data_IF_224499161297
#
_entry.id   IF_224499161297
#
_cell.length_a   1.000
_cell.length_b   1.000
_cell.length_c   1.000
_cell.angle_alpha   90.00
_cell.angle_beta   90.00
_cell.angle_gamma   90.00
#
_symmetry.space_group_name_H-M   'P 1'
#
loop_
_entity.id
_entity.type
_entity.pdbx_description
1 polymer ?
#
# COMPACT_ATOMS: atom_id res chain seq x y z
N UNK A 1 -11.10 -6.43 -13.64
CA UNK A 1 -10.88 -7.96 -13.55
C UNK A 1 -11.67 -8.63 -13.21
N UNK A 2 -11.84 -9.78 -13.67
CA UNK A 2 -12.92 -10.78 -13.43
C UNK A 2 -12.81 -11.63 -12.08
N UNK A 3 -14.02 -11.54 -11.36
CA UNK A 3 -13.72 -11.58 -9.53
C UNK A 3 -13.25 -13.17 -9.61
N UNK A 4 -13.51 -14.25 -10.39
CA UNK A 4 -13.65 -15.47 -10.43
C UNK A 4 -12.40 -15.99 -10.88
N UNK A 5 -11.28 -15.17 -11.65
CA UNK A 5 -10.22 -15.12 -11.24
C UNK A 5 -9.54 -13.95 -10.08
N UNK A 6 -9.66 -13.54 -9.35
CA UNK A 6 -9.46 -13.19 -8.45
C UNK A 6 -9.19 -14.32 -7.15
N UNK A 7 -10.06 -15.22 -7.32
CA UNK A 7 -10.61 -16.13 -6.66
C UNK A 7 -9.73 -17.31 -6.63
N UNK A 8 -9.60 -17.35 -8.16
CA UNK A 8 -8.70 -18.87 -8.38
C UNK A 8 -7.28 -18.90 -8.14
N UNK A 9 -6.52 -17.15 -8.17
CA UNK A 9 -5.42 -16.87 -7.65
C UNK A 9 -5.21 -16.99 -5.99
N UNK A 10 -6.12 -16.40 -5.14
CA UNK A 10 -5.98 -16.50 -3.79
C UNK A 10 -6.16 -18.44 -3.15
N UNK A 11 -6.69 -19.24 -3.94
CA UNK A 11 -7.13 -20.60 -4.14
C UNK A 11 -5.84 -21.17 -4.20
N UNK A 12 -4.95 -20.65 -5.41
CA UNK A 12 -3.68 -21.23 -5.56
C UNK A 12 -2.89 -20.44 -4.57
N UNK A 13 -2.41 -19.41 -4.05
CA UNK A 13 -1.65 -18.64 -3.18
C UNK A 13 -1.83 -19.73 -1.56
N UNK A 14 -3.38 -20.03 -0.95
CA UNK A 14 -3.66 -20.86 0.25
C UNK A 14 -3.52 -22.62 0.10
N UNK A 15 -2.84 -22.55 -1.03
CA UNK A 15 -2.80 -24.43 -1.06
C UNK A 15 -1.06 -24.12 -0.22
N UNK A 16 -0.94 -25.01 0.24
CA UNK A 16 0.67 -25.80 1.22
C UNK A 16 1.64 -25.94 -0.20
N UNK A 17 2.72 -25.09 0.31
CA UNK A 17 4.22 -25.51 -0.79
C UNK A 17 5.12 -26.89 -0.40
N UNK A 18 4.30 -27.87 -0.58
CA UNK A 18 4.47 -29.38 -0.78
C UNK A 18 4.94 -29.71 -1.99
N UNK A 19 3.81 -29.19 -3.01
CA UNK A 19 4.40 -30.25 -4.31
C UNK A 19 5.25 -28.88 -5.20
N UNK A 20 6.36 -29.09 -5.49
CA UNK A 20 7.10 -27.84 -5.89
C UNK A 20 7.31 -28.42 -7.59
N UNK A 21 7.54 -27.48 -8.41
CA UNK A 21 8.32 -27.89 -9.96
C UNK A 21 9.57 -27.01 -10.07
N UNK A 22 10.23 -27.27 -10.34
CA UNK A 22 11.83 -26.72 -10.75
C UNK A 22 11.73 -26.31 -11.93
N UNK A 23 11.80 -24.73 -11.73
CA UNK A 23 11.68 -23.72 -12.97
C UNK A 23 12.65 -22.89 -13.04
N UNK A 24 13.37 -22.58 -14.47
CA UNK A 24 14.34 -22.02 -14.98
C UNK A 24 13.74 -20.29 -15.09
N UNK A 25 14.22 -19.78 -14.13
CA UNK A 25 14.41 -18.39 -14.15
C UNK A 25 15.69 -17.56 -14.78
N UNK A 26 15.21 -16.41 -15.33
CA UNK A 26 16.40 -15.74 -15.79
C UNK A 26 17.01 -14.08 -14.79
N UNK A 27 17.87 -14.18 -13.56
CA UNK A 27 18.53 -13.11 -13.22
C UNK A 27 19.26 -12.41 -13.35
N UNK A 28 18.96 -11.00 -13.50
CA UNK A 28 20.52 -10.23 -13.69
C UNK A 28 21.37 -10.56 -12.73
N UNK A 29 22.91 -10.56 -12.92
CA UNK A 29 24.01 -11.43 -12.42
C UNK A 29 23.73 -10.35 -11.00
N UNK A 30 24.06 -9.11 -10.77
CA UNK A 30 24.06 -7.72 -9.96
C UNK A 30 22.71 -8.34 -9.06
N UNK A 31 21.53 -8.57 -9.21
CA UNK A 31 20.71 -9.05 -8.08
C UNK A 31 21.08 -10.36 -8.00
N UNK A 32 20.98 -11.64 -8.41
CA UNK A 32 21.37 -12.63 -7.81
C UNK A 32 22.58 -12.47 -7.04
N UNK A 33 23.75 -11.62 -7.37
CA UNK A 33 24.34 -11.22 -6.16
C UNK A 33 24.36 -10.55 -4.32
N UNK A 34 23.14 -9.35 -4.86
CA UNK A 34 22.41 -8.47 -3.92
C UNK A 34 21.79 -9.77 -3.03
N UNK A 35 21.14 -10.88 -3.53
CA UNK A 35 20.51 -11.66 -2.90
C UNK A 35 20.86 -12.72 -2.41
N UNK A 36 22.57 -13.34 -2.65
CA UNK A 36 23.33 -14.05 -1.91
C UNK A 36 23.70 -13.15 -1.00
N UNK A 37 23.86 -11.69 -0.64
CA UNK A 37 24.45 -11.18 0.24
C UNK A 37 23.21 -10.94 0.72
N UNK A 38 22.17 -10.59 0.82
CA UNK A 38 21.07 -10.47 1.86
C UNK A 38 20.28 -11.97 2.33
N UNK A 39 20.83 -13.16 1.51
CA UNK A 39 20.82 -14.10 2.65
C UNK A 39 22.05 -14.48 3.40
N UNK A 40 23.11 -14.62 3.21
CA UNK A 40 24.27 -14.54 3.65
C UNK A 40 24.72 -13.96 4.97
N UNK A 41 24.61 -12.51 4.48
CA UNK A 41 24.65 -11.54 5.68
C UNK A 41 23.48 -10.91 6.62
N UNK A 42 22.63 -10.84 5.93
CA UNK A 42 20.94 -10.30 6.34
C UNK A 42 20.22 -11.37 7.22
N UNK A 43 20.31 -12.68 6.69
CA UNK A 43 19.66 -13.49 7.25
C UNK A 43 18.11 -13.44 6.77
N UNK A 44 18.00 -13.00 5.55
CA UNK A 44 16.70 -12.56 5.12
C UNK A 44 15.64 -13.96 4.59
N UNK A 45 16.60 -14.65 4.03
CA UNK A 45 15.82 -16.07 4.04
C UNK A 45 16.43 -17.38 4.50
N UNK A 46 16.25 -18.52 4.49
CA UNK A 46 17.17 -19.82 4.57
C UNK A 46 17.90 -19.88 3.38
N UNK A 47 17.59 -19.41 1.88
CA UNK A 47 18.44 -19.72 0.39
C UNK A 47 17.51 -18.75 -0.21
N UNK A 48 18.44 -18.31 -1.66
CA UNK A 48 18.57 -17.44 -2.33
C UNK A 48 16.98 -17.95 -3.12
N UNK A 49 16.46 -19.20 -3.03
CA UNK A 49 15.68 -19.56 -4.08
C UNK A 49 14.65 -19.53 -2.77
N UNK A 50 14.50 -19.58 -1.84
CA UNK A 50 13.03 -19.36 -0.39
C UNK A 50 13.00 -17.77 -0.31
N UNK A 51 14.35 -16.83 -0.53
CA UNK A 51 14.30 -15.56 -0.53
C UNK A 51 13.31 -15.05 -1.98
N UNK A 52 13.41 -15.68 -3.61
CA UNK A 52 12.80 -15.42 -4.70
C UNK A 52 11.25 -16.36 -4.43
N UNK A 53 10.90 -17.09 -4.09
CA UNK A 53 9.39 -17.64 -3.97
C UNK A 53 8.91 -16.77 -2.89
N UNK A 54 9.49 -16.43 -1.84
CA UNK A 54 8.77 -15.44 -0.67
C UNK A 54 8.63 -13.92 -1.14
N UNK A 55 9.13 -13.22 -2.56
CA UNK A 55 9.23 -12.24 -3.03
C UNK A 55 8.34 -12.57 -3.72
N UNK A 56 7.87 -13.59 -4.59
CA UNK A 56 6.93 -13.72 -5.58
C UNK A 56 5.68 -13.89 -5.11
N UNK A 57 5.60 -14.82 -4.08
CA UNK A 57 4.23 -14.92 -3.06
C UNK A 57 3.58 -13.44 -2.75
N UNK A 58 4.62 -12.83 -1.91
CA UNK A 58 4.44 -11.25 -1.96
C UNK A 58 4.04 -10.41 -2.71
N UNK A 59 5.09 -10.56 -3.67
CA UNK A 59 4.15 -9.63 -5.03
C UNK A 59 2.71 -9.84 -5.63
N UNK A 60 2.33 -10.97 -5.39
CA UNK A 60 1.36 -11.66 -6.13
C UNK A 60 0.35 -11.65 -5.07
N UNK A 61 0.50 -11.67 -4.09
CA UNK A 61 -0.58 -10.69 -2.89
C UNK A 61 -0.51 -9.86 -2.87
N UNK A 62 0.44 -8.71 -2.95
CA UNK A 62 -0.24 -7.44 -3.07
C UNK A 62 -1.03 -7.16 -3.90
N UNK A 63 -0.53 -7.35 -5.42
CA UNK A 63 -1.61 -7.38 -6.45
C UNK A 63 -2.84 -8.16 -6.21
N UNK A 64 -2.82 -8.79 -5.65
CA UNK A 64 -4.04 -9.53 -5.75
C UNK A 64 -5.60 -8.49 -4.78
N UNK A 65 -4.54 -8.64 -3.58
CA UNK A 65 -5.03 -7.29 -2.74
C UNK A 65 -5.64 -5.98 -3.35
N UNK A 66 -4.36 -5.29 -3.69
CA UNK A 66 -5.08 -4.18 -4.77
C UNK A 66 -6.51 -4.11 -5.83
N UNK A 67 -6.53 -4.88 -6.42
CA UNK A 67 -7.14 -5.48 -7.86
C UNK A 67 -8.90 -5.60 -6.64
N UNK A 68 -8.41 -6.69 -5.82
CA UNK A 68 -9.79 -7.11 -4.98
C UNK A 68 -10.28 -5.73 -4.42
N UNK A 69 -9.59 -5.18 -3.83
CA UNK A 69 -9.94 -3.52 -3.63
C UNK A 69 -10.70 -2.83 -4.75
N UNK A 70 -10.19 -2.77 -5.62
CA UNK A 70 -10.47 -2.30 -6.97
C UNK A 70 -11.79 -2.25 -7.44
N UNK A 71 -11.62 -3.85 -7.63
CA UNK A 71 -13.25 -4.57 -7.57
C UNK A 71 -14.53 -4.44 -6.67
N UNK A 72 -13.75 -4.43 -5.58
CA UNK A 72 -14.94 -3.79 -4.19
C UNK A 72 -15.60 -2.41 -4.80
N UNK A 73 -14.60 -1.59 -4.71
CA UNK A 73 -14.92 -0.28 -4.87
C UNK A 73 -16.10 0.11 -6.38
N UNK A 74 -15.66 -0.74 -7.43
CA UNK A 74 -16.44 -0.72 -8.48
C UNK A 74 -17.63 -1.12 -8.40
N UNK A 75 -18.34 -2.17 -7.41
CA UNK A 75 -19.41 -2.86 -7.09
C UNK A 75 -20.00 -2.04 -6.26
N UNK A 76 -19.40 -1.60 -5.04
CA UNK A 76 -19.62 -0.52 -4.28
C UNK A 76 -19.03 0.58 -3.74
N UNK A 77 -19.29 1.97 -4.87
CA UNK A 77 -18.60 2.53 -4.87
C UNK A 77 -18.79 3.87 -3.58
N UNK A 78 -19.52 3.46 -3.00
CA UNK A 78 -20.05 4.23 -1.58
C UNK A 78 -19.21 3.65 -0.53
N UNK A 79 -18.48 2.55 -0.76
CA UNK A 79 -17.52 1.95 0.29
C UNK A 79 -16.04 2.80 -0.02
N UNK A 80 -15.92 2.88 -1.37
CA UNK A 80 -14.46 4.07 -1.30
C UNK A 80 -14.52 5.34 0.18
N UNK A 81 -13.35 5.52 1.03
CA UNK A 81 -12.98 6.26 1.68
C UNK A 81 -12.72 7.50 0.65
N UNK A 82 -13.52 8.71 1.46
CA UNK A 82 -13.22 9.90 0.64
C UNK A 82 -11.61 10.22 1.41
N UNK A 83 -11.28 11.59 0.52
CA UNK A 83 -10.32 12.01 0.98
C UNK A 83 -9.99 12.16 2.25
N UNK A 84 -11.04 13.10 3.01
CA UNK A 84 -10.75 13.30 4.70
C UNK A 84 -10.85 11.71 5.08
N UNK A 85 -11.38 10.47 5.05
CA UNK A 85 -11.22 9.70 5.92
C UNK A 85 -9.81 8.95 5.57
N UNK A 86 -9.30 9.20 4.46
CA UNK A 86 -8.16 8.78 3.99
C UNK A 86 -7.18 9.70 5.21
N UNK A 87 -7.08 10.56 4.89
CA UNK A 87 -6.43 11.85 5.85
C UNK A 87 -6.21 11.62 7.31
N UNK A 88 -7.78 11.34 7.84
CA UNK A 88 -7.99 11.18 9.12
C UNK A 88 -7.14 9.76 9.69
N UNK A 89 -7.49 8.72 8.57
CA UNK A 89 -6.51 7.38 9.62
C UNK A 89 -5.23 7.31 8.96
N UNK A 90 -4.95 8.38 8.19
CA UNK A 90 -3.26 8.42 8.03
C UNK A 90 -2.51 9.19 9.50
N UNK A 91 -3.32 10.69 9.39
CA UNK A 91 -3.19 11.31 10.50
C UNK A 91 -3.09 10.61 12.27
N UNK A 92 -4.09 9.80 12.03
CA UNK A 92 -4.22 8.60 13.52
C UNK A 92 -2.82 7.63 13.72
N UNK A 93 -2.77 6.87 12.48
CA UNK A 93 -1.51 6.14 11.66
C UNK A 93 -0.52 6.19 12.53
N UNK A 94 0.03 7.62 12.41
CA UNK A 94 1.49 8.33 12.38
C UNK A 94 1.34 9.08 13.96
N UNK A 95 0.16 9.32 15.01
CA UNK A 95 -0.15 10.08 15.92
C UNK A 95 0.48 11.57 15.50
N UNK A 96 -0.37 12.02 14.26
CA UNK A 96 -0.15 13.04 14.15
C UNK A 96 -1.32 14.51 15.14
N UNK A 97 -1.07 15.00 15.67
CA UNK A 97 -2.30 15.71 16.23
C UNK A 97 -2.88 16.46 15.69
N UNK A 98 -3.08 16.40 14.16
CA UNK A 98 -3.76 16.73 13.07
C UNK A 98 -5.31 15.71 13.40
N UNK A 99 -5.17 14.59 13.81
CA UNK A 99 -6.20 13.39 14.29
C UNK A 99 -7.27 13.95 14.92
N UNK A 100 -6.85 15.10 16.24
CA UNK A 100 -7.47 15.51 16.59
C UNK A 100 -8.76 16.92 16.32
N UNK A 101 -8.19 17.07 15.14
CA UNK A 101 -8.78 18.43 14.38
C UNK A 101 -9.76 18.18 13.17
N UNK A 102 -10.74 17.10 12.95
CA UNK A 102 -11.38 16.54 11.81
C UNK A 102 -12.12 18.02 10.93
N UNK A 103 -12.28 18.88 11.37
CA UNK A 103 -12.63 20.30 11.13
C UNK A 103 -11.64 21.02 10.26
N UNK A 104 -10.78 20.89 10.82
CA UNK A 104 -9.48 21.78 9.87
C UNK A 104 -8.95 20.47 8.69
N UNK A 105 -8.74 19.25 8.88
CA UNK A 105 -9.05 18.00 7.72
C UNK A 105 -9.68 18.43 6.69
N UNK A 106 -11.18 18.37 7.06
CA UNK A 106 -12.11 18.53 5.95
C UNK A 106 -11.87 20.14 5.57
N UNK A 107 -12.03 20.99 6.14
CA UNK A 107 -11.62 22.11 5.10
C UNK A 107 -10.49 22.92 4.33
N UNK A 108 -9.54 21.79 4.71
CA UNK A 108 -7.92 21.46 4.05
C UNK A 108 -8.29 20.83 2.97
N UNK A 109 -8.76 19.50 2.85
CA UNK A 109 -9.21 18.59 1.62
C UNK A 109 -9.86 19.55 0.68
N UNK A 110 -10.77 20.25 1.05
CA UNK A 110 -11.72 21.15 0.07
C UNK A 110 -11.01 22.18 -0.39
N UNK A 111 -9.93 22.51 0.10
CA UNK A 111 -9.18 24.02 -0.35
C UNK A 111 -8.60 23.22 -1.39
N UNK A 112 -7.60 22.00 -0.89
CA UNK A 112 -6.37 21.65 -1.55
C UNK A 112 -7.14 21.38 -3.00
N UNK A 113 -7.92 20.45 -2.88
CA UNK A 113 -8.41 19.76 -4.00
C UNK A 113 -9.07 20.65 -5.33
N UNK A 114 -9.78 21.50 -4.68
CA UNK A 114 -9.94 22.80 -5.78
C UNK A 114 -8.50 23.17 -6.35
N UNK A 115 -7.42 23.26 -6.02
CA UNK A 115 -6.18 23.79 -6.41
C UNK A 115 -5.26 22.67 -7.36
N UNK A 116 -5.33 21.48 -6.68
CA UNK A 116 -4.59 20.47 -6.85
C UNK A 116 -5.68 19.13 -6.77
N UNK A 117 -6.15 18.81 -8.15
CA UNK A 117 -7.12 17.84 -7.88
C UNK A 117 -6.60 16.26 -7.74
N UNK A 118 -5.06 15.96 -7.50
CA UNK A 118 -4.88 14.87 -7.94
C UNK A 118 -3.95 14.46 -6.08
N UNK A 119 -4.59 15.46 -5.10
CA UNK A 119 -4.32 15.62 -4.11
C UNK A 119 -3.96 14.92 -2.98
N UNK A 120 -3.08 14.26 -2.60
CA UNK A 120 -3.63 13.01 -1.57
C UNK A 120 -3.50 13.44 -0.10
N UNK A 121 -3.56 12.09 0.67
CA UNK A 121 -3.60 12.45 2.18
C UNK A 121 -2.13 13.49 2.79
N UNK A 122 -1.30 13.30 2.23
CA UNK A 122 -0.01 14.51 2.55
C UNK A 122 0.01 15.52 2.16
N UNK A 123 -0.49 15.72 1.01
CA UNK A 123 -1.06 17.31 0.64
C UNK A 123 -1.97 17.74 1.98
N UNK A 124 -2.72 17.31 1.44
CA UNK A 124 -4.05 17.59 3.37
C UNK A 124 -3.67 17.86 4.23
N UNK A 125 -2.66 17.20 5.01
CA UNK A 125 -1.93 17.12 6.36
C UNK A 125 -1.01 18.43 5.90
N UNK A 126 -0.45 18.66 5.38
CA UNK A 126 0.83 19.93 5.03
C UNK A 126 -0.16 20.90 4.81
N UNK A 127 -1.13 20.98 4.24
CA UNK A 127 -2.27 22.53 3.84
C UNK A 127 -2.84 22.38 5.74
N UNK A 128 -3.18 21.86 6.02
CA UNK A 128 -3.76 21.80 7.41
C UNK A 128 -3.15 22.81 8.29
N UNK A 129 -1.62 21.99 8.33
CA UNK A 129 -0.60 22.66 9.98
C UNK A 129 -0.27 24.07 8.79
N UNK A 130 -0.03 24.16 7.85
CA UNK A 130 0.25 25.68 7.10
C UNK A 130 -0.92 26.69 7.95
N UNK A 131 -2.44 26.19 7.64
CA UNK A 131 -3.70 26.81 8.04
C UNK A 131 -3.96 26.94 9.56
N UNK A 132 -3.10 25.82 10.48
CA UNK A 132 -2.93 25.63 11.46
C UNK A 132 -2.51 26.75 12.42
N UNK A 133 -0.79 27.14 11.65
CA UNK A 133 0.15 28.19 11.76
C UNK A 133 -0.78 29.79 11.26
N UNK A 134 -1.20 29.71 10.76
CA UNK A 134 -1.56 31.06 9.97
C UNK A 134 -3.22 31.50 11.15
N UNK A 135 -3.32 30.61 11.14
CA UNK A 135 -4.48 31.19 12.62
C UNK A 135 -4.36 31.04 13.91
N UNK A 136 -3.09 30.55 14.05
CA UNK A 136 -2.21 30.84 15.65
C UNK A 136 -2.39 32.47 15.76
N UNK A 137 -2.76 32.72 16.93
CA UNK A 137 -2.70 34.01 17.72
C UNK A 137 -1.10 34.01 17.65
N UNK A 138 -0.57 35.22 17.56
CA UNK A 138 1.05 35.68 17.88
C UNK A 138 1.98 35.59 19.10
#
# INVERSE_FOLDING_TARGET
MDAEKLDQIADLLARDDSDTVVTSIRVPAALRDAAALAVGELGAAPSTNALVVAGLRQRIESALMEAAQEAHYERHPDARPDLVEVTLAAARQDGDPLADEPGLIRRAAEQIVRERPDADADDVLLWARAQEQAGAPR
#
